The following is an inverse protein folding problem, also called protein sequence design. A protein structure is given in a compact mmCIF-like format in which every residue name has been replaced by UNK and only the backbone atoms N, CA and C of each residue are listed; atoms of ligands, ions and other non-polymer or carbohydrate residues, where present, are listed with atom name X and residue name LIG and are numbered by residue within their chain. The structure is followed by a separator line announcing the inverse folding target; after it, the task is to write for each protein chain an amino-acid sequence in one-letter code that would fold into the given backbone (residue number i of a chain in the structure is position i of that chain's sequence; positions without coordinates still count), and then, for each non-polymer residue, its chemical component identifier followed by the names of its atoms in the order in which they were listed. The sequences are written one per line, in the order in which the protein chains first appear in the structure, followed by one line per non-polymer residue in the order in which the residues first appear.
data_IF_422945344493
#
_entry.id   IF_422945344493
#
_cell.length_a   1.000
_cell.length_b   1.000
_cell.length_c   1.000
_cell.angle_alpha   90.00
_cell.angle_beta   90.00
_cell.angle_gamma   90.00
#
_symmetry.space_group_name_H-M   'P 1'
#
loop_
_entity.id
_entity.type
_entity.pdbx_description
1 polymer ?
#
# COMPACT_ATOMS: atom_id res chain seq x y z
N UNK A 1 8.77 -12.37 0.81
CA UNK A 1 8.65 -10.78 1.54
C UNK A 1 7.51 -10.02 0.60
N UNK A 2 6.20 -9.72 1.42
CA UNK A 2 5.33 -8.69 -0.10
C UNK A 2 5.41 -7.58 1.26
N UNK A 3 4.73 -6.63 -0.13
CA UNK A 3 4.18 -5.16 0.74
C UNK A 3 2.98 -4.95 0.45
N UNK A 4 2.26 -4.36 1.54
CA UNK A 4 1.19 -3.15 0.91
C UNK A 4 1.57 -1.84 0.47
N UNK A 5 0.69 -1.86 -0.57
CA UNK A 5 1.30 -0.51 -1.43
C UNK A 5 -0.07 0.15 -1.51
N UNK A 6 -0.38 1.43 -1.30
CA UNK A 6 -1.38 2.09 -1.78
C UNK A 6 -0.89 3.37 -2.15
N UNK A 7 -1.72 4.71 -3.15
CA UNK A 7 -1.05 5.76 -4.08
C UNK A 7 -1.49 6.35 -2.44
N UNK A 8 -0.83 7.71 -2.47
CA UNK A 8 -0.76 8.76 -2.02
C UNK A 8 -1.96 9.44 -1.34
N UNK A 9 -2.60 9.88 -2.57
CA UNK A 9 -3.89 10.35 -3.13
C UNK A 9 -5.29 9.23 -2.27
N UNK A 10 -4.75 8.50 -2.98
CA UNK A 10 -6.19 7.25 -2.53
C UNK A 10 -6.06 7.24 -1.20
N UNK A 11 -4.63 7.21 -0.10
CA UNK A 11 -4.48 7.27 1.29
C UNK A 11 -5.23 8.45 1.80
N UNK A 12 -4.89 9.31 1.17
CA UNK A 12 -5.33 11.22 1.79
C UNK A 12 -7.11 11.20 1.58
N UNK A 13 -7.63 10.79 0.80
CA UNK A 13 -8.91 10.42 0.53
C UNK A 13 -9.91 9.35 0.90
N UNK A 14 -8.96 8.49 1.57
CA UNK A 14 -9.41 7.70 2.79
C UNK A 14 -9.70 7.62 4.22
N UNK A 15 -8.25 8.22 4.21
CA UNK A 15 -7.94 8.97 5.44
C UNK A 15 -7.18 7.71 6.26
N UNK A 16 -7.41 6.28 6.49
CA UNK A 16 -6.39 5.42 6.68
C UNK A 16 -5.93 4.35 5.88
N UNK A 17 -5.07 3.37 6.06
CA UNK A 17 -4.58 2.26 5.38
C UNK A 17 -6.10 1.22 5.31
N UNK A 18 -6.28 1.30 6.61
CA UNK A 18 -7.61 0.42 6.86
C UNK A 18 -9.06 0.72 5.88
N UNK A 19 -9.10 1.98 5.94
CA UNK A 19 -10.42 2.46 4.81
C UNK A 19 -9.75 2.23 3.66
N UNK A 20 -8.47 2.39 2.91
CA UNK A 20 -8.15 2.18 1.96
C UNK A 20 -8.11 0.91 1.55
N UNK A 21 -7.93 -0.33 2.47
CA UNK A 21 -8.07 -1.90 2.47
C UNK A 21 -8.99 -2.32 2.40
N UNK A 22 -10.20 -1.74 2.71
CA UNK A 22 -12.02 -2.51 3.12
C UNK A 22 -12.21 -1.66 1.50
N UNK A 23 -11.71 -0.66 0.79
CA UNK A 23 -12.12 -0.28 -0.20
C UNK A 23 -11.37 -0.88 -1.47
N UNK A 24 -10.79 -1.72 -1.53
CA UNK A 24 -10.26 -2.36 -2.40
C UNK A 24 -9.03 -1.94 -2.45
N UNK A 25 -8.16 -0.78 -2.57
CA UNK A 25 -7.68 0.18 -2.94
C UNK A 25 -5.69 -0.29 -2.99
N UNK A 26 -5.80 -1.10 -1.84
CA UNK A 26 -4.14 -1.67 -0.72
C UNK A 26 -4.15 -2.70 -1.90
N UNK A 27 -2.68 -2.59 -2.27
CA UNK A 27 -2.22 -3.77 -3.14
C UNK A 27 -1.27 -4.81 -2.18
N UNK A 28 -1.23 -6.23 -2.89
CA UNK A 28 0.44 -6.70 -2.21
C UNK A 28 1.12 -7.04 -3.39
N UNK A 29 2.31 -6.51 -3.64
CA UNK A 29 3.30 -6.37 -4.44
C UNK A 29 4.75 -6.90 -3.73
N UNK A 30 5.04 -7.96 -4.82
CA UNK A 30 6.27 -8.55 -4.38
C UNK A 30 7.98 -8.11 -4.97
N UNK A 31 8.86 -8.72 -4.36
CA UNK A 31 10.13 -8.31 -4.84
C UNK A 31 10.47 -7.30 -6.16
N UNK A 32 9.19 -7.81 -7.31
CA UNK A 32 9.94 -7.41 -8.56
C UNK A 32 9.50 -6.16 -8.97
N UNK A 33 8.38 -5.47 -7.75
CA UNK A 33 7.73 -4.29 -7.81
C UNK A 33 8.28 -3.36 -7.86
N UNK A 34 8.09 -2.16 -9.04
CA UNK A 34 9.24 -0.95 -8.84
C UNK A 34 7.97 -0.01 -8.64
N UNK A 35 8.68 0.47 -7.36
CA UNK A 35 8.00 1.56 -6.59
C UNK A 35 7.78 3.21 -7.81
N UNK A 36 6.62 4.03 -7.42
CA UNK A 36 5.52 5.01 -8.28
C UNK A 36 5.95 5.82 -7.09
N UNK A 37 6.80 7.16 -7.56
CA UNK A 37 6.13 8.29 -6.83
C UNK A 37 4.90 8.57 -6.21
N UNK A 38 5.46 8.82 -5.15
CA UNK A 38 3.60 8.79 -4.23
C UNK A 38 3.27 7.42 -3.80
N UNK A 39 3.85 6.03 -3.66
CA UNK A 39 3.41 5.38 -3.14
C UNK A 39 3.48 5.67 -1.58
N UNK A 40 2.77 4.99 -1.26
CA UNK A 40 2.61 4.73 0.55
C UNK A 40 2.78 3.15 0.83
N UNK A 41 3.94 2.51 1.05
CA UNK A 41 4.11 1.11 1.45
C UNK A 41 4.37 0.54 2.39
N UNK A 42 3.55 -0.24 2.92
CA UNK A 42 3.65 -0.82 4.74
C UNK A 42 4.14 -2.22 4.22
N UNK A 43 5.40 -2.46 4.33
CA UNK A 43 6.12 -3.87 4.49
C UNK A 43 6.25 -4.82 5.66
N UNK A 44 6.14 -5.50 5.40
CA UNK A 44 5.40 -6.87 6.27
C UNK A 44 6.52 -7.93 6.35
N UNK A 45 7.16 -7.04 7.59
CA UNK A 45 8.67 -7.88 7.59
C UNK A 45 8.06 -8.74 9.19
N UNK A 46 8.11 -10.04 8.99
CA UNK A 46 7.80 -10.69 10.22
C UNK A 46 8.59 -11.93 10.15
N UNK A 47 9.85 -11.98 11.56
CA UNK A 47 10.24 -12.88 11.65
C UNK A 47 9.48 -14.57 11.75
#
# INVERSE_FOLDING_TARGET
MRAEIVSFDDLMACGSMAAAKEKGLVRLEGKDYVMRDGDVVLFRFNV
#
